data_IF_392074450150
#
_entry.id   IF_392074450150
#
_cell.length_a   1.000
_cell.length_b   1.000
_cell.length_c   1.000
_cell.angle_alpha   90.00
_cell.angle_beta   90.00
_cell.angle_gamma   90.00
#
_symmetry.space_group_name_H-M   'P 1'
#
loop_
_entity.id
_entity.type
_entity.pdbx_description
1 polymer ?
#
# COMPACT_ATOMS: atom_id res chain seq x y z
N UNK A 1 47.31 8.78 34.37
CA UNK A 1 45.65 9.66 34.34
C UNK A 1 45.43 8.77 33.10
N UNK A 2 43.97 8.27 33.50
CA UNK A 2 43.03 7.35 33.30
C UNK A 2 42.17 7.47 31.67
N UNK A 3 42.57 6.89 30.97
CA UNK A 3 41.57 6.77 29.29
C UNK A 3 40.76 5.34 29.83
N UNK A 4 39.45 5.79 29.92
CA UNK A 4 38.31 5.08 29.51
C UNK A 4 37.37 5.44 28.92
N UNK A 5 37.38 4.19 27.50
CA UNK A 5 36.26 5.10 25.73
C UNK A 5 35.93 3.59 26.07
N UNK A 6 34.29 2.97 26.10
CA UNK A 6 34.02 2.23 25.97
C UNK A 6 33.94 1.65 24.55
N UNK A 7 33.17 0.41 24.54
CA UNK A 7 32.72 -0.51 23.25
C UNK A 7 31.44 0.29 22.81
N UNK A 8 31.46 -0.47 21.37
CA UNK A 8 30.42 0.24 20.66
C UNK A 8 30.38 -0.34 19.54
N UNK A 9 29.56 -1.19 19.04
CA UNK A 9 29.75 -2.02 17.74
C UNK A 9 29.15 -1.33 16.79
N UNK A 10 28.87 -1.45 15.68
CA UNK A 10 27.58 -1.97 14.63
C UNK A 10 28.22 -1.23 12.77
N UNK A 11 28.38 -1.91 12.62
CA UNK A 11 28.50 -2.01 10.59
C UNK A 11 27.01 -1.75 9.72
N UNK A 12 27.49 -0.92 9.03
CA UNK A 12 26.62 -0.70 8.09
C UNK A 12 26.53 0.57 7.11
N UNK A 13 27.27 -0.12 6.06
CA UNK A 13 27.65 0.89 4.98
C UNK A 13 28.55 0.07 3.47
N UNK A 14 27.17 -0.32 2.56
CA UNK A 14 26.95 -0.52 1.51
C UNK A 14 25.89 -0.54 0.80
N UNK A 15 24.89 -0.30 -0.31
CA UNK A 15 25.71 0.71 -1.03
C UNK A 15 24.27 1.26 -2.01
N UNK A 16 24.25 2.35 -2.32
CA UNK A 16 23.52 2.80 -3.28
C UNK A 16 22.53 2.25 -3.99
N UNK A 17 21.13 2.74 -4.30
CA UNK A 17 20.30 3.33 -5.14
C UNK A 17 19.55 4.52 -4.95
N UNK A 18 20.28 5.71 -4.85
CA UNK A 18 19.32 6.75 -4.41
C UNK A 18 18.67 6.98 -6.01
N UNK A 19 17.71 6.51 -6.43
CA UNK A 19 16.82 6.86 -8.12
C UNK A 19 15.52 7.64 -8.38
N UNK A 20 14.86 8.35 -7.58
CA UNK A 20 13.55 8.35 -7.63
C UNK A 20 12.74 8.24 -6.58
N UNK A 21 12.79 7.98 -5.27
CA UNK A 21 11.88 8.75 -4.09
C UNK A 21 12.02 9.81 -3.62
N UNK A 22 10.78 10.04 -4.76
CA UNK A 22 10.47 11.87 -4.26
C UNK A 22 9.57 11.31 -3.05
N UNK A 23 9.97 12.57 -1.65
CA UNK A 23 9.86 12.48 -0.70
C UNK A 23 8.51 12.16 -0.40
N UNK A 24 7.90 10.98 -0.76
CA UNK A 24 6.46 10.48 0.23
C UNK A 24 6.53 10.27 1.76
N UNK A 25 6.90 11.38 2.67
CA UNK A 25 7.08 11.18 3.97
C UNK A 25 6.46 9.93 4.81
N UNK A 26 7.20 9.42 5.62
CA UNK A 26 6.72 8.53 6.64
C UNK A 26 6.26 9.85 7.78
N UNK A 27 5.52 9.84 7.96
CA UNK A 27 4.49 9.27 8.86
C UNK A 27 2.81 9.04 8.85
N UNK A 28 2.77 7.87 9.37
CA UNK A 28 1.17 7.85 9.79
C UNK A 28 0.26 7.81 8.81
N UNK A 29 -0.08 6.52 7.59
CA UNK A 29 -1.26 6.36 7.09
C UNK A 29 -1.77 5.18 7.96
N UNK A 30 -2.52 5.00 9.02
CA UNK A 30 -2.98 4.24 9.90
C UNK A 30 -3.70 2.89 8.55
N UNK A 31 -3.25 1.72 8.86
CA UNK A 31 -4.16 0.11 8.38
C UNK A 31 -5.57 0.84 8.00
N UNK A 32 -5.45 0.74 6.88
CA UNK A 32 -6.60 0.84 6.23
C UNK A 32 -8.32 -0.29 7.11
N UNK A 33 -8.86 0.57 7.89
CA UNK A 33 -10.07 -0.24 8.26
C UNK A 33 -11.52 -0.40 7.70
N UNK A 34 -12.22 -1.37 8.31
CA UNK A 34 -13.53 -1.13 7.19
C UNK A 34 -13.93 0.05 7.46
N UNK A 35 -15.04 0.41 6.32
CA UNK A 35 -15.39 1.87 6.56
C UNK A 35 -14.65 2.98 5.95
N UNK A 36 -13.06 2.77 5.61
CA UNK A 36 -12.29 3.58 5.08
C UNK A 36 -12.09 4.37 3.50
N UNK A 37 -11.98 5.59 3.27
CA UNK A 37 -11.80 5.55 1.47
C UNK A 37 -10.43 5.33 1.28
N UNK A 38 -10.39 4.63 0.67
CA UNK A 38 -8.83 4.30 0.79
C UNK A 38 -8.68 4.90 -1.17
N UNK A 39 -7.53 5.11 -1.68
CA UNK A 39 -6.66 4.67 -2.98
C UNK A 39 -5.71 3.54 -3.35
N UNK A 40 -5.98 2.98 -4.27
CA UNK A 40 -4.88 2.22 -4.93
C UNK A 40 -3.69 2.62 -5.34
N UNK A 41 -2.60 2.35 -4.61
CA UNK A 41 -1.31 3.19 -4.69
C UNK A 41 -0.43 2.14 -5.55
N UNK A 42 -0.38 0.84 -5.90
CA UNK A 42 0.18 -0.21 -6.40
C UNK A 42 -0.18 -0.97 -6.16
N UNK A 43 0.07 -2.70 -6.70
CA UNK A 43 -0.06 -3.80 -6.74
C UNK A 43 0.82 -4.69 -6.74
N UNK A 44 1.37 -4.72 -5.90
CA UNK A 44 2.80 -5.58 -5.41
C UNK A 44 2.38 -6.89 -4.77
N UNK A 45 1.60 -6.87 -3.91
CA UNK A 45 1.04 -8.22 -3.03
C UNK A 45 0.21 -8.89 -3.69
N UNK A 46 -0.72 -8.22 -4.11
CA UNK A 46 -2.03 -8.28 -4.65
C UNK A 46 -1.83 -9.65 -5.43
N UNK A 47 -3.21 -10.74 -5.46
CA UNK A 47 -2.87 -11.49 -6.60
C UNK A 47 -2.45 -11.95 -8.07
N UNK A 48 -1.68 -12.60 -8.36
CA UNK A 48 -0.64 -12.76 -9.25
C UNK A 48 -1.62 -12.53 -11.00
N UNK A 49 -2.95 -12.67 -10.94
CA UNK A 49 -4.05 -11.58 -11.82
C UNK A 49 -4.27 -10.88 -11.95
N UNK A 50 -4.50 -9.45 -10.95
CA UNK A 50 -4.55 -8.41 -11.02
C UNK A 50 -3.09 -7.22 -10.96
N UNK A 51 -2.61 -7.81 -11.20
CA UNK A 51 -1.13 -7.35 -11.81
C UNK A 51 -1.26 -6.66 -13.06
N UNK A 52 -2.06 -7.55 -14.09
CA UNK A 52 -2.23 -7.83 -15.06
C UNK A 52 -3.56 -6.24 -15.77
N UNK A 53 -3.84 -6.10 -14.82
CA UNK A 53 -4.85 -4.49 -14.67
C UNK A 53 -4.14 -3.45 -13.79
N UNK A 54 -3.25 -3.44 -13.99
CA UNK A 54 -2.21 -2.59 -12.57
C UNK A 54 -2.18 -0.77 -13.56
N UNK A 55 -2.52 -1.02 -14.39
CA UNK A 55 -2.58 0.76 -14.87
C UNK A 55 -3.95 0.61 -14.93
N UNK A 56 -4.96 -0.13 -14.61
CA UNK A 56 -6.59 0.18 -14.68
C UNK A 56 -6.64 0.42 -13.40
N UNK A 57 -6.08 -0.09 -12.31
CA UNK A 57 -6.70 -0.23 -10.84
C UNK A 57 -5.59 1.11 -10.10
N UNK A 58 -4.17 1.48 -10.99
CA UNK A 58 -3.55 2.15 -9.95
C UNK A 58 -4.24 4.03 -9.97
N UNK A 59 -3.83 4.57 -8.71
CA UNK A 59 -5.14 5.95 -8.51
C UNK A 59 -6.74 5.46 -8.39
N UNK A 60 -7.07 4.81 -8.34
CA UNK A 60 -8.67 4.00 -8.51
C UNK A 60 -8.89 4.34 -6.83
N UNK A 61 -9.92 5.01 -6.45
CA UNK A 61 -10.54 5.38 -5.30
C UNK A 61 -11.72 4.44 -5.17
N UNK A 62 -11.74 4.14 -3.53
CA UNK A 62 -13.20 3.31 -2.89
C UNK A 62 -13.16 2.85 -1.72
N UNK A 63 -13.86 2.43 -1.30
CA UNK A 63 -14.07 2.05 0.32
C UNK A 63 -13.88 0.64 0.68
N UNK A 64 -13.37 0.87 2.22
CA UNK A 64 -12.69 -1.23 2.27
C UNK A 64 -13.89 -1.75 3.19
N UNK A 65 -14.49 -2.70 2.50
CA UNK A 65 -16.11 -3.06 3.03
C UNK A 65 -15.10 -3.80 4.20
N UNK A 66 -14.38 -4.44 4.60
CA UNK A 66 -14.03 -5.58 5.39
C UNK A 66 -12.31 -6.10 5.56
N UNK A 67 -11.79 -6.09 6.51
CA UNK A 67 -10.43 -6.49 6.93
C UNK A 67 -10.59 -7.92 6.61
N UNK A 68 -9.49 -8.75 6.25
CA UNK A 68 -9.18 -10.14 6.08
C UNK A 68 -8.34 -10.67 6.45
N UNK A 69 -7.85 -12.05 6.76
CA UNK A 69 -6.48 -12.96 7.01
C UNK A 69 -5.92 -11.89 8.15
N UNK A 70 -6.34 -11.55 9.22
CA UNK A 70 -5.91 -10.48 10.42
C UNK A 70 -5.30 -9.46 9.92
N UNK A 71 -5.82 -8.67 8.86
CA UNK A 71 -5.92 -7.53 8.27
C UNK A 71 -4.43 -7.30 7.54
N UNK A 72 -3.94 -8.38 6.93
CA UNK A 72 -3.26 -8.42 5.95
C UNK A 72 -3.98 -7.76 4.54
N UNK A 73 -5.23 -7.93 4.19
CA UNK A 73 -5.93 -8.36 2.67
C UNK A 73 -7.10 -7.35 3.21
N UNK A 74 -7.67 -6.23 2.53
CA UNK A 74 -9.27 -5.99 2.41
C UNK A 74 -9.91 -6.13 1.45
N UNK A 75 -11.30 -6.90 1.72
CA UNK A 75 -12.04 -6.53 0.47
C UNK A 75 -12.42 -4.63 0.06
N UNK A 76 -12.43 -4.56 -0.80
CA UNK A 76 -12.24 -3.23 -1.11
C UNK A 76 -13.25 -3.23 -2.46
N UNK A 77 -14.41 -2.21 -1.90
CA UNK A 77 -15.13 -1.71 -3.48
C UNK A 77 -14.48 -0.09 -4.16
N UNK A 78 -14.25 -0.32 -5.17
CA UNK A 78 -13.71 0.81 -6.14
C UNK A 78 -14.81 1.09 -6.48
N UNK A 79 -14.79 2.84 -7.40
CA UNK A 79 -15.55 3.58 -7.94
C UNK A 79 -14.84 3.28 -9.50
N UNK A 80 -15.04 2.35 -9.69
CA UNK A 80 -15.00 1.67 -11.32
C UNK A 80 -16.57 2.31 -11.78
N UNK A 81 -16.10 2.49 -12.80
CA UNK A 81 -16.80 2.66 -14.31
C UNK A 81 -17.34 1.36 -15.12
N UNK A 82 -18.15 1.54 -15.95
CA UNK A 82 -18.90 0.70 -16.59
C UNK A 82 -17.79 -0.39 -17.52
N UNK A 83 -16.84 0.35 -17.87
CA UNK A 83 -15.65 -0.24 -18.44
C UNK A 83 -14.67 -0.72 -17.66
N UNK A 84 -14.31 -0.48 -16.91
CA UNK A 84 -13.04 -1.47 -15.42
C UNK A 84 -13.73 -2.35 -15.17
N UNK A 85 -15.54 -2.47 -14.86
CA UNK A 85 -16.05 -3.69 -13.93
C UNK A 85 -16.31 -4.63 -15.16
N UNK A 86 -16.05 -4.48 -16.61
CA UNK A 86 -16.23 -5.61 -17.39
C UNK A 86 -14.86 -5.78 -17.68
N UNK A 87 -13.65 -5.58 -17.28
CA UNK A 87 -12.16 -5.84 -17.63
C UNK A 87 -12.09 -6.87 -16.21
N UNK A 88 -12.74 -6.02 -15.06
CA UNK A 88 -11.97 -6.68 -13.55
C UNK A 88 -12.76 -7.82 -13.44
N UNK A 89 -14.06 -8.05 -13.88
CA UNK A 89 -15.38 -8.87 -13.45
C UNK A 89 -16.08 -8.50 -12.11
N UNK A 90 -16.18 -6.52 -11.95
CA UNK A 90 -16.80 -6.68 -10.68
C UNK A 90 -16.01 -5.34 -10.31
N UNK A 91 -16.36 -4.93 -9.55
CA UNK A 91 -15.68 -3.35 -8.57
C UNK A 91 -15.19 -3.83 -6.88
N UNK A 92 -15.09 -4.98 -6.81
CA UNK A 92 -15.40 -5.07 -5.47
C UNK A 92 -13.98 -6.38 -5.90
N UNK A 93 -12.91 -6.04 -5.43
CA UNK A 93 -11.55 -6.72 -5.13
C UNK A 93 -11.05 -7.08 -4.04
N UNK A 94 -10.33 -8.23 -4.05
CA UNK A 94 -9.75 -8.51 -2.62
C UNK A 94 -8.33 -8.01 -3.28
N UNK A 95 -7.80 -7.30 -2.36
CA UNK A 95 -6.15 -6.07 -2.27
C UNK A 95 -5.35 -6.52 -1.01
N UNK A 96 -4.31 -6.48 -1.04
CA UNK A 96 -3.04 -6.31 -0.18
C UNK A 96 -3.50 -4.88 0.84
N UNK A 97 -3.11 -4.87 1.97
CA UNK A 97 -3.65 -3.63 2.61
C UNK A 97 -2.63 -2.19 2.53
N UNK A 98 -1.12 -3.01 2.07
CA UNK A 98 -0.28 -2.69 1.40
C UNK A 98 0.22 -2.03 0.48
N UNK A 99 -1.05 -2.64 -0.77
CA UNK A 99 -1.01 -2.08 -1.55
C UNK A 99 -2.16 -0.61 -1.91
N UNK A 100 -2.99 -0.59 -0.76
CA UNK A 100 -3.34 0.96 -0.33
C UNK A 100 -3.43 1.79 0.48
N UNK A 101 -3.28 3.13 0.18
CA UNK A 101 -3.82 4.22 1.52
C UNK A 101 -4.83 4.87 1.25
N UNK A 102 -5.18 5.10 2.53
CA UNK A 102 -6.55 6.03 3.28
C UNK A 102 -6.12 6.95 2.94
N UNK A 103 -7.51 7.23 2.01
CA UNK A 103 -7.38 9.08 1.71
C UNK A 103 -8.37 9.65 2.96
N UNK A 104 -7.60 10.55 3.67
CA UNK A 104 -8.52 11.36 4.80
C UNK A 104 -9.26 12.13 3.64
N UNK A 105 -10.40 11.44 4.09
CA UNK A 105 -11.38 12.77 3.06
C UNK A 105 -11.78 14.06 4.47
N UNK A 106 -11.98 15.46 3.90
CA UNK A 106 -11.92 16.37 4.59
C UNK A 106 -13.05 16.29 5.76
#
# INVERSE_FOLDING_TARGET
MTEAKADGVVSHQEGSQAGRSASLGAPGLGTPGAGDAVVVVRLLHSHSRLHMYADVLLGMTGRVERLMRGGHYALVSLNAGDAERRILGGARLVLHVEDLRVRKLP
#
